data_IF_162957005678
#
_entry.id   IF_162957005678
#
_cell.length_a   1.000
_cell.length_b   1.000
_cell.length_c   1.000
_cell.angle_alpha   90.00
_cell.angle_beta   90.00
_cell.angle_gamma   90.00
#
_symmetry.space_group_name_H-M   'P 1'
#
loop_
_entity.id
_entity.type
_entity.pdbx_description
1 polymer ?
#
# COMPACT_ATOMS: atom_id res chain seq x y z
N UNK A 1 46.69 38.32 27.50
CA UNK A 1 46.46 36.80 25.86
C UNK A 1 45.37 36.64 25.80
N UNK A 2 44.87 37.31 24.86
CA UNK A 2 44.00 37.48 23.74
C UNK A 2 44.60 36.56 22.57
N UNK A 3 44.13 35.33 22.41
CA UNK A 3 44.14 35.48 20.69
C UNK A 3 42.87 35.10 20.02
N UNK A 4 43.11 36.48 18.97
CA UNK A 4 42.47 36.12 17.98
C UNK A 4 42.86 35.12 17.00
N UNK A 5 41.42 34.31 16.66
CA UNK A 5 41.99 33.11 15.41
C UNK A 5 41.31 34.25 14.27
N UNK A 6 42.50 34.46 13.54
CA UNK A 6 42.20 35.81 12.19
C UNK A 6 41.32 34.46 11.12
N UNK A 7 39.99 35.33 11.16
CA UNK A 7 39.19 35.18 9.85
C UNK A 7 39.61 35.47 9.30
N UNK A 8 40.86 35.10 7.97
CA UNK A 8 41.00 36.00 6.61
C UNK A 8 40.19 35.61 5.88
N UNK A 9 38.99 35.70 5.87
CA UNK A 9 37.80 35.68 4.79
C UNK A 9 38.24 36.93 3.90
N UNK A 10 38.98 37.01 3.35
CA UNK A 10 39.47 38.48 2.43
C UNK A 10 37.87 38.23 1.26
N UNK A 11 36.97 39.08 1.49
CA UNK A 11 36.18 39.55 0.42
C UNK A 11 36.92 40.44 -0.66
N UNK A 12 37.18 39.30 -1.92
CA UNK A 12 37.71 39.83 -3.17
C UNK A 12 36.52 40.83 -3.88
N UNK A 13 36.37 42.20 -3.95
CA UNK A 13 35.71 42.38 -4.46
C UNK A 13 35.73 42.41 -6.10
N UNK A 14 34.70 41.76 -7.06
CA UNK A 14 35.01 42.29 -8.23
C UNK A 14 35.04 41.16 -9.20
N UNK A 15 35.31 40.05 -9.00
CA UNK A 15 35.50 39.09 -10.00
C UNK A 15 34.64 37.49 -9.19
N UNK A 16 33.62 37.65 -9.74
CA UNK A 16 32.89 36.61 -9.92
C UNK A 16 33.42 34.98 -10.48
N UNK A 17 33.47 34.29 -9.31
CA UNK A 17 34.76 32.95 -10.13
C UNK A 17 33.62 32.10 -10.99
N UNK A 18 34.45 31.20 -12.06
CA UNK A 18 33.68 30.48 -12.84
C UNK A 18 32.48 30.16 -12.30
N UNK A 19 32.30 29.25 -10.98
CA UNK A 19 31.31 28.18 -10.69
C UNK A 19 29.91 29.73 -10.48
N UNK A 20 30.51 30.94 -9.68
CA UNK A 20 29.51 31.57 -9.48
C UNK A 20 29.06 32.26 -10.48
N UNK A 21 29.39 32.48 -11.44
CA UNK A 21 29.17 32.36 -13.15
C UNK A 21 27.89 31.78 -13.85
N UNK A 22 28.50 29.82 -13.45
CA UNK A 22 27.48 29.10 -13.62
C UNK A 22 26.12 29.43 -12.65
N UNK A 23 26.61 29.30 -12.16
CA UNK A 23 25.32 29.34 -10.56
C UNK A 23 24.38 30.43 -10.80
N UNK A 24 24.69 31.69 -11.01
CA UNK A 24 23.82 32.87 -10.92
C UNK A 24 23.09 32.65 -12.61
N UNK A 25 23.81 32.20 -13.57
CA UNK A 25 23.03 31.70 -14.87
C UNK A 25 21.94 31.21 -15.06
N UNK A 26 22.61 29.88 -14.19
CA UNK A 26 21.33 28.28 -13.77
C UNK A 26 20.29 28.77 -13.30
N UNK A 27 20.32 30.08 -12.06
CA UNK A 27 19.30 30.30 -11.37
C UNK A 27 18.29 31.41 -12.23
N UNK A 28 19.20 31.96 -12.93
CA UNK A 28 18.11 33.12 -13.70
C UNK A 28 17.07 31.94 -14.90
N UNK A 29 17.56 30.88 -15.34
CA UNK A 29 17.30 30.21 -16.30
C UNK A 29 15.99 29.13 -15.26
N UNK A 30 16.38 28.64 -14.26
CA UNK A 30 15.86 27.65 -13.77
C UNK A 30 16.05 27.64 -12.19
N UNK A 31 14.83 27.20 -11.90
CA UNK A 31 14.38 26.82 -10.56
C UNK A 31 14.83 25.11 -10.12
N UNK A 32 15.60 24.92 -9.14
CA UNK A 32 16.57 24.07 -9.01
C UNK A 32 16.33 23.09 -7.35
N UNK A 33 15.66 21.93 -7.31
CA UNK A 33 15.57 21.45 -5.86
C UNK A 33 16.38 20.03 -6.04
N UNK A 34 16.85 19.43 -4.78
CA UNK A 34 17.46 17.98 -4.69
C UNK A 34 16.00 17.51 -3.50
N UNK A 35 15.42 16.41 -4.69
CA UNK A 35 14.61 15.53 -4.08
C UNK A 35 15.07 14.55 -3.20
N UNK A 36 15.06 14.65 -1.92
CA UNK A 36 15.73 13.71 -0.91
C UNK A 36 14.51 12.53 -0.74
N UNK A 37 13.62 12.72 -1.64
CA UNK A 37 12.64 10.97 -1.50
C UNK A 37 13.33 10.29 -2.40
N UNK A 38 14.29 10.77 -3.98
CA UNK A 38 14.12 9.88 -4.90
C UNK A 38 15.86 10.55 -5.01
N UNK A 39 16.05 10.74 -4.51
CA UNK A 39 17.50 10.78 -4.15
C UNK A 39 18.02 11.91 -5.45
N UNK A 40 17.60 12.69 -5.75
CA UNK A 40 17.98 13.16 -7.33
C UNK A 40 17.62 14.99 -7.38
N UNK A 41 18.42 15.01 -8.59
CA UNK A 41 18.40 16.78 -8.61
C UNK A 41 17.31 17.03 -9.52
N UNK A 42 16.12 18.08 -9.45
CA UNK A 42 14.79 18.03 -10.27
C UNK A 42 15.00 19.78 -10.78
N UNK A 43 14.25 19.79 -11.65
CA UNK A 43 14.54 21.35 -12.43
C UNK A 43 13.12 21.37 -12.97
N UNK A 44 12.88 22.84 -12.89
CA UNK A 44 11.69 23.21 -14.00
C UNK A 44 12.30 25.43 -14.14
N UNK A 45 11.98 25.30 -15.47
CA UNK A 45 11.97 26.80 -15.89
C UNK A 45 11.45 27.95 -14.86
N UNK A 46 12.88 28.78 -14.67
CA UNK A 46 12.45 29.84 -13.76
C UNK A 46 11.04 30.93 -13.41
N UNK A 47 10.32 31.18 -14.47
CA UNK A 47 9.34 31.40 -15.20
C UNK A 47 8.12 30.72 -14.87
N UNK A 48 8.16 29.55 -15.02
CA UNK A 48 6.97 28.36 -14.79
C UNK A 48 6.32 28.03 -13.91
N UNK A 49 5.68 27.58 -13.55
CA UNK A 49 4.28 27.28 -12.63
C UNK A 49 4.46 26.01 -12.62
N UNK A 50 5.24 25.37 -13.56
CA UNK A 50 4.86 23.73 -13.83
C UNK A 50 5.58 22.77 -13.04
N UNK A 51 5.60 21.68 -13.44
CA UNK A 51 6.07 20.46 -12.53
C UNK A 51 7.87 19.80 -12.52
N UNK A 52 8.23 19.94 -11.62
CA UNK A 52 9.53 19.68 -10.90
C UNK A 52 9.69 18.58 -12.09
N UNK A 53 11.10 18.39 -12.97
CA UNK A 53 11.01 17.39 -13.81
C UNK A 53 12.68 16.97 -13.51
N UNK A 54 13.02 15.78 -13.22
CA UNK A 54 14.57 15.02 -12.95
C UNK A 54 15.13 15.71 -14.08
N UNK A 55 16.68 16.00 -13.26
CA UNK A 55 17.95 16.47 -14.60
C UNK A 55 18.52 14.87 -14.37
N UNK A 56 18.28 14.68 -16.27
CA UNK A 56 18.66 13.48 -16.65
C UNK A 56 19.87 14.34 -17.75
N UNK A 57 20.64 13.19 -18.26
CA UNK A 57 22.32 13.34 -18.82
C UNK A 57 21.55 14.01 -20.29
N UNK A 58 20.87 14.40 -20.42
CA UNK A 58 20.29 15.03 -21.56
C UNK A 58 20.31 16.34 -21.18
N UNK A 59 19.30 16.34 -20.50
CA UNK A 59 19.05 18.10 -19.52
C UNK A 59 20.30 18.19 -19.34
N UNK A 60 21.50 17.73 -18.26
CA UNK A 60 23.07 18.45 -18.01
C UNK A 60 23.77 19.09 -19.53
N UNK A 61 23.43 18.25 -20.66
CA UNK A 61 24.22 18.85 -21.96
C UNK A 61 23.35 19.90 -22.14
N UNK A 62 22.56 20.04 -21.96
CA UNK A 62 21.18 20.93 -22.70
C UNK A 62 21.74 22.44 -22.30
N UNK A 63 22.00 21.98 -20.25
CA UNK A 63 22.42 23.33 -19.43
C UNK A 63 23.57 23.50 -20.01
N UNK A 64 24.43 22.54 -20.09
CA UNK A 64 25.90 22.82 -20.40
C UNK A 64 25.78 23.54 -21.75
N UNK A 65 25.54 23.23 -22.90
CA UNK A 65 25.09 24.19 -24.47
C UNK A 65 24.55 25.54 -24.49
N UNK A 66 23.82 25.62 -23.26
CA UNK A 66 22.79 27.04 -22.55
C UNK A 66 23.84 28.15 -22.05
N UNK A 67 24.61 27.28 -21.14
CA UNK A 67 25.78 28.37 -20.57
C UNK A 67 27.16 28.99 -21.60
N UNK A 68 27.29 27.81 -22.46
CA UNK A 68 27.86 28.33 -23.40
C UNK A 68 27.60 29.39 -24.66
N UNK A 69 26.58 29.43 -24.64
CA UNK A 69 25.76 29.78 -26.03
C UNK A 69 25.05 31.35 -25.86
N UNK A 70 24.89 31.79 -24.52
CA UNK A 70 24.35 32.41 -23.37
C UNK A 70 25.61 33.43 -22.59
N UNK A 71 26.67 32.73 -22.88
CA UNK A 71 28.10 33.60 -21.18
C UNK A 71 28.81 33.20 -22.05
N UNK A 72 29.37 32.55 -22.83
CA UNK A 72 30.63 32.22 -23.36
C UNK A 72 31.27 30.81 -22.24
N UNK A 73 30.51 30.84 -21.47
CA UNK A 73 31.39 29.72 -20.31
C UNK A 73 31.08 28.26 -20.85
N UNK A 74 32.28 27.98 -21.19
CA UNK A 74 33.11 26.31 -21.46
C UNK A 74 33.10 25.53 -19.88
N UNK A 75 31.99 24.69 -19.41
CA UNK A 75 32.10 23.87 -18.44
C UNK A 75 31.79 22.47 -18.82
N UNK A 76 32.28 21.83 -17.99
CA UNK A 76 31.71 20.03 -18.48
C UNK A 76 30.19 19.81 -18.11
N UNK A 77 29.64 18.68 -18.39
CA UNK A 77 28.13 18.21 -17.45
C UNK A 77 28.47 17.56 -16.21
N UNK A 78 29.86 17.38 -15.83
CA UNK A 78 30.03 16.51 -14.21
C UNK A 78 30.10 17.83 -13.72
N UNK A 79 30.96 19.10 -14.03
CA UNK A 79 30.86 20.34 -12.84
C UNK A 79 29.70 21.01 -12.59
N UNK A 80 28.84 21.05 -13.65
CA UNK A 80 27.17 21.27 -13.67
C UNK A 80 26.71 19.75 -12.25
N UNK A 81 26.48 19.07 -12.75
CA UNK A 81 26.21 17.93 -11.65
C UNK A 81 26.94 17.74 -10.55
N UNK A 82 28.24 18.45 -10.28
CA UNK A 82 28.59 18.47 -9.06
C UNK A 82 27.92 19.88 -8.45
N UNK A 83 27.58 20.74 -9.00
CA UNK A 83 27.21 22.18 -8.20
C UNK A 83 25.76 21.42 -8.09
N UNK A 84 24.86 21.36 -8.89
CA UNK A 84 23.35 20.62 -8.52
C UNK A 84 23.17 19.53 -7.58
N UNK A 85 23.84 18.55 -7.59
CA UNK A 85 24.33 17.77 -5.68
C UNK A 85 24.96 18.54 -4.91
N UNK A 86 25.29 19.73 -4.59
CA UNK A 86 25.57 20.75 -3.56
C UNK A 86 24.50 21.57 -3.06
N UNK A 87 24.88 21.82 -2.06
CA UNK A 87 23.76 23.33 -1.53
C UNK A 87 23.39 24.15 -2.03
N UNK A 88 23.46 24.10 -3.42
CA UNK A 88 22.82 25.17 -4.19
C UNK A 88 21.82 24.79 -5.01
N UNK A 89 20.86 23.41 -4.55
CA UNK A 89 19.88 23.01 -4.82
C UNK A 89 19.35 22.61 -3.51
N UNK A 90 18.33 23.82 -3.10
CA UNK A 90 17.70 23.41 -2.07
C UNK A 90 16.89 21.68 -2.00
N UNK A 91 17.32 21.44 -0.69
CA UNK A 91 16.68 19.69 -0.45
C UNK A 91 15.62 19.97 0.05
N UNK A 92 14.76 18.82 -0.26
CA UNK A 92 13.16 19.11 -0.34
C UNK A 92 12.66 17.79 -0.33
N UNK A 93 11.72 17.55 0.33
CA UNK A 93 10.81 16.57 0.46
C UNK A 93 9.69 16.94 -0.66
N UNK A 94 9.46 16.37 -1.72
CA UNK A 94 8.09 16.89 -2.54
C UNK A 94 6.97 16.83 -1.81
N UNK A 95 6.97 15.20 -1.44
CA UNK A 95 5.52 14.65 -1.20
C UNK A 95 4.90 15.36 0.40
N UNK A 96 5.95 15.78 1.47
CA UNK A 96 5.32 17.10 2.64
C UNK A 96 5.18 18.50 2.05
N UNK A 97 6.11 18.54 0.50
CA UNK A 97 5.65 20.25 0.71
C UNK A 97 4.69 20.26 0.14
N UNK A 98 4.22 19.49 -1.39
CA UNK A 98 2.84 18.99 -1.73
C UNK A 98 2.20 19.39 -0.38
N UNK A 99 1.97 18.53 0.46
CA UNK A 99 0.75 18.46 1.62
C UNK A 99 0.94 19.72 2.71
N UNK A 100 1.93 20.54 2.68
CA UNK A 100 2.02 21.43 3.61
C UNK A 100 1.61 23.14 2.76
N UNK A 101 1.57 22.82 1.13
CA UNK A 101 1.29 24.09 0.71
C UNK A 101 -0.13 23.81 0.38
N UNK A 102 -1.05 23.36 0.89
CA UNK A 102 -2.66 22.75 0.54
C UNK A 102 -2.80 23.67 1.71
N UNK A 103 -4.50 24.48 1.19
CA UNK A 103 -5.49 24.90 2.12
C UNK A 103 -5.57 23.86 2.81
N UNK A 104 -6.24 24.29 4.63
CA UNK A 104 -6.87 23.74 5.52
C UNK A 104 -8.17 23.90 4.93
N UNK A 105 -8.87 22.63 4.25
CA UNK A 105 -10.49 22.96 4.13
C UNK A 105 -11.59 22.35 5.20
N UNK A 106 -12.14 22.60 6.33
CA UNK A 106 -13.20 21.90 7.38
C UNK A 106 -14.11 20.72 6.21
N UNK A 107 -14.17 19.64 6.05
CA UNK A 107 -15.06 18.66 5.44
C UNK A 107 -16.24 19.10 5.26
N UNK A 108 -16.98 19.27 6.67
CA UNK A 108 -18.27 19.72 6.91
C UNK A 108 -18.98 20.83 6.30
N UNK A 109 -18.36 21.18 5.80
CA UNK A 109 -18.44 22.50 5.24
C UNK A 109 -18.49 22.11 3.57
N UNK A 110 -17.04 22.00 3.17
CA UNK A 110 -16.91 21.71 1.81
C UNK A 110 -17.36 20.11 1.20
N UNK A 111 -17.32 19.04 2.03
CA UNK A 111 -17.70 17.49 1.38
C UNK A 111 -17.09 17.23 0.30
N UNK A 112 -15.80 17.38 -0.12
CA UNK A 112 -14.78 16.91 -1.16
C UNK A 112 -14.59 15.21 -1.11
N UNK A 113 -14.27 15.27 0.21
CA UNK A 113 -14.36 13.43 0.55
C UNK A 113 -15.63 12.55 0.29
N UNK A 114 -16.75 13.64 0.85
CA UNK A 114 -17.93 12.85 0.44
C UNK A 114 -18.24 12.45 -1.23
N UNK A 115 -18.51 13.62 -1.81
CA UNK A 115 -18.22 13.66 -3.27
C UNK A 115 -17.37 12.94 -4.28
N UNK A 116 -15.89 12.57 -3.73
CA UNK A 116 -15.04 11.37 -4.39
C UNK A 116 -15.91 9.92 -3.68
N UNK A 117 -16.48 9.55 -2.69
CA UNK A 117 -16.69 8.71 -2.58
C UNK A 117 -18.10 7.98 -3.86
N UNK A 118 -19.02 9.34 -3.21
CA UNK A 118 -20.21 9.04 -4.12
C UNK A 118 -19.87 8.82 -5.70
N UNK A 119 -18.80 9.06 -5.97
CA UNK A 119 -18.28 8.43 -7.00
C UNK A 119 -18.08 7.07 -7.71
N UNK A 120 -18.16 6.04 -6.23
CA UNK A 120 -18.46 4.48 -6.44
C UNK A 120 -19.57 3.87 -5.42
N UNK A 121 -19.88 3.45 -6.14
CA UNK A 121 -21.21 2.83 -6.40
C UNK A 121 -20.57 1.05 -5.42
N UNK A 122 -20.21 1.17 -4.23
CA UNK A 122 -19.98 -0.18 -3.47
C UNK A 122 -21.38 -1.34 -2.90
N UNK A 123 -21.04 -2.93 -3.01
CA UNK A 123 -22.32 -3.51 -2.36
C UNK A 123 -22.01 -3.72 -1.02
N UNK A 124 -21.07 -3.48 -0.26
CA UNK A 124 -20.75 -3.31 1.18
C UNK A 124 -20.55 -2.17 1.83
N UNK A 125 -21.66 -0.63 1.42
CA UNK A 125 -21.14 0.75 2.14
C UNK A 125 -21.28 1.23 3.30
N UNK A 126 -21.44 -0.41 4.50
CA UNK A 126 -21.76 0.33 5.39
C UNK A 126 -20.30 0.88 6.56
N UNK A 127 -18.93 0.82 5.52
CA UNK A 127 -17.99 1.13 6.47
C UNK A 127 -16.82 1.83 5.31
N UNK A 128 -17.56 2.49 4.20
CA UNK A 128 -16.92 2.72 3.29
C UNK A 128 -16.32 4.20 3.16
N UNK A 129 -17.07 5.29 4.11
CA UNK A 129 -16.80 6.63 3.64
C UNK A 129 -15.67 6.02 5.52
N UNK A 130 -15.88 5.79 6.60
CA UNK A 130 -15.14 5.91 7.65
C UNK A 130 -13.72 5.19 6.76
N UNK A 131 -14.09 4.30 6.55
CA UNK A 131 -12.38 3.27 6.20
C UNK A 131 -11.45 4.07 5.41
N UNK A 132 -11.78 4.62 4.09
CA UNK A 132 -11.38 4.72 3.40
C UNK A 132 -10.90 6.27 3.98
N UNK A 133 -12.21 7.13 4.61
CA UNK A 133 -11.11 8.33 4.71
C UNK A 133 -10.12 8.18 6.02
N UNK A 134 -10.23 7.29 7.28
CA UNK A 134 -9.12 6.62 8.23
C UNK A 134 -7.71 6.29 7.01
N UNK A 135 -8.29 5.64 5.92
CA UNK A 135 -7.07 4.80 5.25
C UNK A 135 -6.24 6.39 4.69
N UNK A 136 -6.69 7.35 3.81
CA UNK A 136 -6.36 8.36 3.35
C UNK A 136 -5.71 9.49 4.15
N UNK A 137 -6.22 9.36 5.74
CA UNK A 137 -5.50 10.40 7.20
C UNK A 137 -4.18 9.10 7.08
N UNK A 138 -4.37 7.87 6.91
CA UNK A 138 -3.19 7.05 7.04
C UNK A 138 -1.96 7.54 6.43
N UNK A 139 -2.15 7.72 4.91
CA UNK A 139 -1.63 8.18 3.89
C UNK A 139 -0.87 9.30 3.93
N UNK A 140 -1.48 10.28 4.52
CA UNK A 140 -0.95 11.82 4.77
C UNK A 140 -0.43 11.42 6.08
N UNK A 141 -0.47 10.63 7.23
CA UNK A 141 0.22 10.00 8.39
C UNK A 141 1.74 9.75 8.13
N UNK A 142 1.69 8.71 6.83
CA UNK A 142 2.92 7.90 6.52
C UNK A 142 3.95 8.89 5.46
N UNK A 143 3.13 10.05 4.70
CA UNK A 143 4.04 10.95 3.94
C UNK A 143 4.86 12.03 4.95
N UNK A 144 3.92 12.44 6.55
CA UNK A 144 4.24 13.28 7.30
C UNK A 144 5.09 13.03 8.18
N UNK A 145 5.40 11.40 8.66
CA UNK A 145 6.27 11.14 9.52
C UNK A 145 7.40 10.08 9.29
N UNK A 146 8.65 10.44 9.80
CA UNK A 146 9.63 9.38 9.04
C UNK A 146 9.54 8.31 10.01
N UNK A 147 9.04 8.42 11.31
CA UNK A 147 9.27 7.17 12.36
C UNK A 147 7.83 5.90 12.46
N UNK A 148 8.61 4.31 11.90
CA UNK A 148 7.45 3.63 11.40
C UNK A 148 6.42 3.62 10.35
N UNK A 149 5.88 2.81 10.62
CA UNK A 149 4.73 2.57 9.32
C UNK A 149 3.34 2.85 10.02
N UNK A 150 2.34 4.16 9.53
CA UNK A 150 1.75 4.48 9.97
C UNK A 150 0.30 3.93 9.69
N UNK A 151 0.44 4.16 8.13
CA UNK A 151 -0.84 3.39 7.85
C UNK A 151 -0.54 1.72 7.26
N UNK A 152 -1.25 0.67 8.51
CA UNK A 152 -1.41 -0.53 8.10
C UNK A 152 -2.02 -1.26 7.52
N UNK A 153 -2.72 -0.52 6.61
CA UNK A 153 -4.30 -1.06 6.07
C UNK A 153 -3.73 -0.51 4.18
N UNK A 154 -4.24 -1.79 3.42
CA UNK A 154 -4.59 -1.68 1.98
C UNK A 154 -5.94 -1.77 1.50
N UNK A 155 -6.24 -0.48 0.60
CA UNK A 155 -7.12 -0.48 0.54
C UNK A 155 -7.51 -1.35 -0.73
N UNK A 156 -8.61 -2.04 -1.34
CA UNK A 156 -9.04 -3.15 -1.87
C UNK A 156 -10.04 -2.97 -2.52
N UNK A 157 -10.25 -2.39 -3.79
CA UNK A 157 -11.43 -2.42 -4.79
C UNK A 157 -11.48 -4.34 -5.58
N UNK A 158 -12.70 -4.85 -5.27
CA UNK A 158 -12.94 -5.46 -5.79
C UNK A 158 -14.35 -5.88 -6.69
N UNK A 159 -14.53 -6.68 -7.74
CA UNK A 159 -15.58 -6.95 -8.30
C UNK A 159 -15.80 -7.78 -9.96
N UNK A 160 -16.51 -8.66 -10.31
CA UNK A 160 -16.49 -9.66 -11.01
C UNK A 160 -16.62 -9.09 -12.70
N UNK A 161 -16.91 -7.88 -12.79
CA UNK A 161 -17.19 -7.24 -13.90
C UNK A 161 -15.82 -6.64 -14.41
N UNK A 162 -15.22 -6.90 -15.43
CA UNK A 162 -14.25 -6.57 -16.04
C UNK A 162 -14.32 -5.09 -16.66
N UNK A 163 -13.25 -3.88 -16.72
CA UNK A 163 -13.71 -3.01 -17.10
C UNK A 163 -14.40 -1.43 -16.53
N UNK A 164 -14.54 -1.89 -15.18
CA UNK A 164 -14.75 -1.18 -13.97
C UNK A 164 -14.14 0.43 -13.69
N UNK A 165 -13.25 0.19 -14.36
CA UNK A 165 -12.24 1.56 -13.83
C UNK A 165 -11.50 1.88 -12.45
N UNK A 166 -11.87 0.20 -11.92
CA UNK A 166 -11.33 0.44 -10.60
C UNK A 166 -9.42 1.06 -10.58
N UNK A 167 -9.11 -0.02 -11.14
CA UNK A 167 -7.58 0.54 -11.12
C UNK A 167 -6.85 2.08 -11.41
N UNK A 168 -7.89 2.91 -12.51
CA UNK A 168 -7.88 3.92 -12.83
C UNK A 168 -8.39 5.03 -11.50
N UNK A 169 -9.39 4.54 -10.87
CA UNK A 169 -10.21 5.36 -10.16
C UNK A 169 -8.95 5.31 -8.90
N UNK A 170 -8.55 3.96 -8.65
CA UNK A 170 -7.38 4.14 -7.40
C UNK A 170 -5.73 5.29 -7.82
N UNK A 171 -5.47 5.01 -8.81
CA UNK A 171 -4.74 5.60 -10.02
C UNK A 171 -4.80 7.55 -9.71
N UNK A 172 -6.39 7.85 -9.58
CA UNK A 172 -6.57 9.29 -10.23
C UNK A 172 -6.81 9.72 -8.26
N UNK A 173 -6.68 9.05 -7.08
CA UNK A 173 -6.64 9.63 -5.76
C UNK A 173 -4.99 9.88 -5.54
N UNK A 174 -3.50 9.54 -6.91
CA UNK A 174 -3.13 10.87 -6.70
C UNK A 174 -2.58 11.79 -7.57
N UNK A 175 -2.37 12.85 -6.50
CA UNK A 175 -2.66 14.19 -6.75
C UNK A 175 -1.60 13.92 -8.20
N UNK A 176 -1.89 15.30 -9.22
CA UNK A 176 -1.39 15.30 -10.64
C UNK A 176 0.05 16.08 -10.22
N UNK A 177 0.38 16.70 -9.20
CA UNK A 177 2.32 16.93 -8.82
C UNK A 177 2.88 15.56 -8.55
N UNK A 178 1.97 14.83 -7.89
CA UNK A 178 2.95 13.65 -7.45
C UNK A 178 2.50 12.46 -7.98
N UNK A 179 1.91 12.76 -9.47
CA UNK A 179 1.94 11.14 -10.34
C UNK A 179 3.32 10.46 -10.67
N UNK A 180 4.54 11.45 -10.51
CA UNK A 180 5.78 10.48 -10.39
C UNK A 180 6.27 9.12 -8.76
N UNK A 181 5.44 9.29 -8.02
CA UNK A 181 4.90 8.87 -6.86
C UNK A 181 4.27 7.59 -6.84
N UNK A 182 3.33 7.19 -7.72
CA UNK A 182 2.73 6.55 -8.01
C UNK A 182 2.77 5.40 -8.85
N UNK A 183 3.31 4.07 -8.05
CA UNK A 183 3.71 2.86 -9.35
C UNK A 183 2.20 2.31 -9.25
N UNK A 184 2.13 1.57 -10.32
CA UNK A 184 0.75 0.67 -10.84
C UNK A 184 1.06 -0.32 -11.65
N UNK A 185 0.68 -1.93 -11.32
CA UNK A 185 1.24 -3.25 -11.98
C UNK A 185 1.54 -4.02 -10.71
N UNK A 186 1.94 -5.19 -11.34
CA UNK A 186 2.04 -6.21 -10.16
C UNK A 186 3.62 -5.94 -9.73
N UNK A 187 4.06 -6.68 -8.49
CA UNK A 187 4.64 -6.59 -7.77
C UNK A 187 5.29 -8.05 -7.35
N UNK A 188 6.74 -7.92 -6.90
CA UNK A 188 7.13 -9.30 -6.12
C UNK A 188 7.57 -9.46 -4.59
N UNK A 189 6.39 -9.49 -3.63
CA UNK A 189 6.94 -8.92 -2.51
C UNK A 189 7.72 -9.86 -2.08
N UNK A 190 8.50 -10.83 -2.43
CA UNK A 190 9.89 -10.91 -2.16
C UNK A 190 11.48 -10.61 -2.62
N UNK A 191 10.65 -10.03 -3.75
CA UNK A 191 11.91 -9.22 -4.21
C UNK A 191 12.47 -7.96 -3.96
N UNK A 192 13.52 -7.73 -4.21
CA UNK A 192 14.66 -6.32 -3.59
C UNK A 192 13.68 -5.15 -4.03
N UNK A 193 13.53 -5.18 -5.18
CA UNK A 193 12.61 -3.95 -5.79
C UNK A 193 11.53 -2.98 -5.00
N UNK A 194 11.08 -4.16 -4.51
CA UNK A 194 9.81 -3.55 -3.90
C UNK A 194 10.19 -2.94 -2.83
N UNK A 195 11.35 -3.03 -2.29
CA UNK A 195 12.04 -1.50 -0.68
C UNK A 195 12.10 -0.81 -1.33
N UNK A 196 12.70 -0.25 -2.32
CA UNK A 196 12.89 0.76 -3.22
C UNK A 196 11.62 1.06 -4.04
N UNK A 197 10.42 0.34 -4.18
CA UNK A 197 9.10 0.98 -4.41
C UNK A 197 8.44 1.76 -2.88
N UNK A 198 8.67 1.08 -1.69
CA UNK A 198 8.31 1.17 -0.23
C UNK A 198 8.66 3.03 -0.10
N UNK A 199 10.17 2.68 -0.25
CA UNK A 199 10.71 4.18 0.03
C UNK A 199 10.45 5.57 -0.62
N UNK A 200 10.49 5.38 -2.05
CA UNK A 200 10.38 6.08 -2.75
C UNK A 200 8.90 7.02 -3.58
N UNK A 201 7.84 5.95 -3.55
CA UNK A 201 6.71 5.88 -3.80
C UNK A 201 5.05 6.36 -2.57
N UNK A 202 4.82 7.33 -3.05
CA UNK A 202 3.12 7.37 -2.19
C UNK A 202 2.43 6.08 -2.17
N UNK A 203 2.45 6.07 -3.40
CA UNK A 203 1.48 4.81 -3.47
C UNK A 203 2.04 3.79 -4.90
N UNK A 204 1.57 2.64 -4.07
CA UNK A 204 1.71 1.24 -4.62
C UNK A 204 -0.16 0.79 -5.22
N UNK A 205 0.06 1.03 -5.91
CA UNK A 205 -1.54 0.29 -6.48
C UNK A 205 -1.14 -1.06 -7.64
N UNK A 206 -1.78 -2.33 -6.50
CA UNK A 206 -1.39 -3.87 -7.54
C UNK A 206 -2.28 -3.96 -7.90
N UNK A 207 -2.28 -4.15 -8.94
CA UNK A 207 -3.06 -4.53 -10.27
C UNK A 207 -3.19 -5.84 -10.88
N UNK A 208 -4.51 -6.57 -10.16
CA UNK A 208 -4.96 -7.93 -10.64
C UNK A 208 -4.29 -8.77 -9.72
N UNK A 209 -3.28 -8.79 -8.85
CA UNK A 209 -2.07 -9.36 -8.80
C UNK A 209 -2.48 -10.20 -7.47
N UNK A 210 -3.73 -9.79 -6.69
CA UNK A 210 -3.78 -9.83 -5.26
C UNK A 210 -4.56 -11.30 -5.19
N UNK A 211 -5.51 -12.09 -6.47
CA UNK A 211 -6.16 -13.36 -6.77
C UNK A 211 -5.13 -14.24 -6.75
N UNK A 212 -3.99 -14.11 -7.45
CA UNK A 212 -2.75 -14.88 -7.79
C UNK A 212 -1.70 -15.02 -7.00
N UNK A 213 -1.68 -14.38 -5.42
CA UNK A 213 -0.80 -14.25 -4.93
C UNK A 213 -0.98 -16.03 -4.04
N UNK A 214 0.10 -16.70 -3.78
CA UNK A 214 0.45 -17.56 -3.12
C UNK A 214 0.33 -17.38 -1.57
N UNK A 215 0.00 -18.15 -0.99
CA UNK A 215 0.24 -18.15 0.76
C UNK A 215 1.23 -17.60 1.44
N UNK A 216 2.61 -17.58 0.66
CA UNK A 216 4.08 -17.37 0.70
C UNK A 216 3.87 -15.61 0.50
N UNK A 217 3.60 -15.47 -0.71
CA UNK A 217 3.30 -14.34 -1.19
C UNK A 217 2.38 -12.66 -0.42
N UNK A 218 1.35 -13.74 -0.39
CA UNK A 218 0.39 -12.80 0.64
C UNK A 218 0.98 -12.56 1.74
N UNK A 219 1.42 -13.37 2.65
CA UNK A 219 2.21 -13.01 3.97
C UNK A 219 3.45 -12.92 3.90
N UNK A 220 4.11 -12.41 2.90
CA UNK A 220 5.59 -11.37 2.48
C UNK A 220 4.97 -9.65 2.19
N UNK A 221 3.43 -9.47 1.52
CA UNK A 221 2.88 -8.72 1.64
C UNK A 221 2.75 -7.82 2.61
N UNK A 222 1.88 -8.80 3.74
CA UNK A 222 1.19 -8.30 4.35
C UNK A 222 2.22 -7.67 5.76
N UNK A 223 3.56 -8.45 5.34
CA UNK A 223 5.22 -8.02 6.70
C UNK A 223 5.31 -6.64 5.56
N UNK A 224 5.12 -6.86 4.40
CA UNK A 224 5.69 -5.22 3.92
C UNK A 224 4.66 -4.14 3.61
N UNK A 225 3.35 -4.34 4.01
CA UNK A 225 2.33 -3.22 4.25
C UNK A 225 2.63 -2.55 5.46
N UNK A 226 3.20 -3.49 6.66
CA UNK A 226 3.55 -2.95 7.81
C UNK A 226 5.21 -2.76 8.37
N UNK A 227 5.40 -2.85 7.57
CA UNK A 227 7.08 -2.87 8.03
C UNK A 227 7.22 -1.04 8.43
N UNK A 228 8.32 -0.91 9.73
CA UNK A 228 8.26 0.25 9.99
C UNK A 228 9.36 1.24 8.90
N UNK A 229 10.25 0.79 8.07
CA UNK A 229 11.21 1.25 7.67
C UNK A 229 11.62 0.08 7.21
N UNK A 230 12.70 0.69 5.64
CA UNK A 230 13.11 -0.18 4.58
C UNK A 230 15.19 -0.08 4.42
N UNK A 231 15.25 -0.99 4.20
CA UNK A 231 16.90 -1.04 3.99
C UNK A 231 16.91 -1.54 2.93
N UNK A 232 17.67 -0.76 2.05
CA UNK A 232 18.31 -0.87 0.87
C UNK A 232 19.29 -0.09 0.24
N UNK A 233 20.05 -0.32 -0.79
CA UNK A 233 21.47 0.09 -1.37
C UNK A 233 20.77 0.76 -2.40
N UNK A 234 20.57 2.17 -2.73
CA UNK A 234 19.96 2.50 -3.90
C UNK A 234 21.27 2.49 -5.23
N UNK A 235 20.97 2.28 -6.65
CA UNK A 235 22.08 2.09 -7.33
C UNK A 235 23.14 3.02 -7.15
N UNK A 236 24.10 2.86 -7.05
CA UNK A 236 25.59 3.74 -7.19
C UNK A 236 25.92 4.59 -5.75
N UNK A 237 24.66 4.08 -4.98
CA UNK A 237 25.29 4.45 -3.01
C UNK A 237 26.50 3.30 -2.81
N UNK A 238 26.92 3.80 -2.08
CA UNK A 238 28.22 2.99 -1.38
C UNK A 238 27.80 1.81 -0.32
N UNK A 239 26.74 2.32 0.45
CA UNK A 239 26.23 1.82 1.51
C UNK A 239 24.75 1.45 1.65
N UNK A 240 24.68 0.38 2.40
CA UNK A 240 23.18 0.74 2.93
C UNK A 240 22.68 1.50 3.62
N UNK A 241 21.29 2.25 3.33
CA UNK A 241 20.83 3.19 4.41
C UNK A 241 19.49 2.81 4.84
N UNK A 242 18.84 2.81 5.71
CA UNK A 242 17.67 2.35 6.52
C UNK A 242 16.94 3.97 5.74
N UNK A 243 15.24 3.66 5.06
CA UNK A 243 14.58 4.51 4.80
C UNK A 243 13.58 4.66 5.30
N UNK A 244 12.58 5.52 5.39
CA UNK A 244 11.39 5.46 6.34
C UNK A 244 10.29 4.81 5.50
N UNK A 245 8.92 4.13 5.78
CA UNK A 245 8.00 3.54 5.57
C UNK A 245 7.34 4.65 4.39
N UNK A 246 7.48 5.47 2.95
CA UNK A 246 6.71 6.33 2.62
C UNK A 246 5.50 5.76 2.17
N UNK A 247 5.40 4.52 1.43
CA UNK A 247 4.26 4.05 0.66
C UNK A 247 2.83 3.91 1.44
N UNK A 248 1.63 3.88 0.59
CA UNK A 248 0.70 3.28 1.25
C UNK A 248 0.15 2.46 -0.06
N UNK A 249 -0.31 1.44 0.62
CA UNK A 249 -0.66 0.19 -0.64
C UNK A 249 -2.48 0.54 -1.32
N UNK A 250 -2.60 0.20 -2.41
CA UNK A 250 -3.96 -0.21 -2.98
C UNK A 250 -4.04 -1.28 -3.70
N UNK A 251 -5.34 -1.45 -4.40
CA UNK A 251 -5.30 -2.78 -5.16
C UNK A 251 -6.66 -2.60 -5.81
N UNK A 252 -6.54 -3.19 -7.36
CA UNK A 252 -7.77 -3.74 -7.84
C UNK A 252 -7.45 -5.33 -7.97
N UNK A 253 -8.80 -6.07 -8.06
CA UNK A 253 -8.88 -7.23 -7.62
C UNK A 253 -9.98 -7.73 -8.80
N UNK A 254 -10.19 -8.93 -9.35
CA UNK A 254 -10.93 -9.07 -10.44
C UNK A 254 -11.91 -10.44 -9.09
N UNK A 255 -13.03 -10.40 -9.11
CA UNK A 255 -13.68 -11.42 -7.56
C UNK A 255 -13.46 -10.89 -6.81
N UNK A 256 -14.62 -11.43 -6.03
CA UNK A 256 -14.71 -11.36 -4.47
C UNK A 256 -13.76 -12.31 -3.09
N UNK A 257 -12.78 -13.39 -4.00
CA UNK A 257 -12.46 -13.94 -3.47
C UNK A 257 -10.98 -14.42 -4.14
N UNK A 258 -9.97 -13.30 -2.61
CA UNK A 258 -9.01 -13.13 -2.88
C UNK A 258 -8.06 -13.26 -1.40
N UNK A 259 -9.06 -13.14 -0.70
CA UNK A 259 -7.72 -13.81 0.74
C UNK A 259 -7.75 -14.87 1.00
N UNK A 260 -6.76 -15.60 1.24
CA UNK A 260 -6.19 -17.15 1.50
C UNK A 260 -6.31 -17.53 2.88
N UNK A 261 -5.71 -16.63 3.98
CA UNK A 261 -5.44 -16.68 5.14
C UNK A 261 -6.24 -15.63 5.70
N UNK A 262 -7.07 -16.05 6.76
CA UNK A 262 -7.83 -15.66 7.57
C UNK A 262 -7.11 -14.54 9.00
N UNK A 263 -5.94 -14.91 8.98
CA UNK A 263 -5.30 -14.17 10.36
C UNK A 263 -4.95 -13.05 10.04
N UNK A 264 -4.42 -12.57 9.11
CA UNK A 264 -3.92 -11.19 8.03
C UNK A 264 -5.12 -10.79 7.70
N UNK A 265 -6.42 -10.70 7.34
CA UNK A 265 -7.42 -10.23 6.64
C UNK A 265 -7.42 -8.56 7.50
N UNK A 266 -7.00 -8.27 8.58
CA UNK A 266 -6.79 -6.91 9.19
C UNK A 266 -6.57 -5.72 8.17
N UNK A 267 -5.55 -6.54 7.29
CA UNK A 267 -4.38 -5.24 6.62
C UNK A 267 -5.63 -5.16 5.32
N UNK A 268 -6.36 -5.67 5.04
CA UNK A 268 -7.19 -5.45 3.84
C UNK A 268 -8.65 -4.71 3.91
N UNK A 269 -8.55 -3.40 3.24
CA UNK A 269 -9.78 -3.18 3.25
C UNK A 269 -10.99 -3.05 1.86
N UNK A 270 -11.37 -4.29 1.40
CA UNK A 270 -12.37 -5.33 0.52
C UNK A 270 -13.49 -4.12 -0.04
N UNK A 271 -13.77 -3.69 -0.60
CA UNK A 271 -14.98 -3.10 -1.28
C UNK A 271 -15.44 -3.68 -2.24
N UNK A 272 -16.46 -4.25 -2.86
CA UNK A 272 -17.01 -5.12 -4.10
C UNK A 272 -17.65 -3.97 -4.68
N UNK A 273 -16.93 -3.08 -5.67
CA UNK A 273 -17.76 -2.34 -6.75
C UNK A 273 -18.49 -2.76 -8.00
N UNK A 274 -19.68 -2.38 -7.39
CA UNK A 274 -21.15 -1.88 -8.67
C UNK A 274 -21.04 -1.60 -9.78
N UNK A 275 -20.05 -0.18 -9.74
CA UNK A 275 -20.21 1.05 -10.34
C UNK A 275 -18.94 1.78 -10.25
N UNK A 276 -18.50 2.33 -11.15
CA UNK A 276 -17.60 4.01 -10.59
C UNK A 276 -18.36 4.83 -11.79
N UNK A 277 -18.65 5.94 -10.97
CA UNK A 277 -18.89 7.23 -12.24
C UNK A 277 -17.66 8.06 -12.69
N UNK A 278 -16.92 7.47 -13.54
CA UNK A 278 -15.94 8.03 -14.73
C UNK A 278 -15.85 9.32 -14.39
N UNK A 279 -17.18 10.17 -15.08
CA UNK A 279 -17.12 11.70 -15.49
C UNK A 279 -17.07 12.80 -14.28
N UNK A 280 -18.16 12.44 -13.31
CA UNK A 280 -17.71 12.95 -11.94
C UNK A 280 -16.54 12.58 -11.11
N UNK A 281 -15.47 11.64 -11.18
CA UNK A 281 -14.97 11.38 -10.73
C UNK A 281 -13.52 12.28 -11.20
N UNK A 282 -13.40 12.45 -12.29
CA UNK A 282 -12.96 12.92 -13.33
C UNK A 282 -12.50 14.90 -13.24
N UNK A 283 -13.88 15.19 -12.44
CA UNK A 283 -13.78 16.25 -11.99
C UNK A 283 -13.60 16.98 -11.23
N UNK A 284 -13.23 15.99 -9.93
CA UNK A 284 -12.95 16.14 -8.31
C UNK A 284 -11.75 16.29 -8.51
N UNK A 285 -10.97 17.56 -7.68
CA UNK A 285 -9.63 18.21 -8.21
C UNK A 285 -9.47 17.36 -6.27
N UNK A 286 -8.30 16.49 -7.04
CA UNK A 286 -7.93 15.48 -5.83
C UNK A 286 -7.08 16.48 -4.74
N UNK A 287 -6.55 18.33 -4.84
CA UNK A 287 -5.91 19.04 -4.22
C UNK A 287 -7.02 19.37 -2.80
N UNK A 288 -8.35 19.15 -3.33
CA UNK A 288 -9.38 20.05 -2.60
C UNK A 288 -10.01 18.78 -1.41
N UNK A 289 -9.41 17.05 -1.87
CA UNK A 289 -9.73 15.95 -0.98
C UNK A 289 -8.98 16.13 -0.35
N UNK A 290 -7.48 16.53 -0.44
CA UNK A 290 -6.37 16.36 0.41
C UNK A 290 -6.27 17.15 2.08
N UNK A 291 -7.04 18.48 0.81
CA UNK A 291 -6.98 19.54 1.85
C UNK A 291 -8.11 19.24 2.70
N UNK A 292 -8.98 18.50 3.07
CA UNK A 292 -9.60 18.42 3.64
C UNK A 292 -9.14 17.17 4.87
N UNK A 293 -8.76 16.50 4.16
CA UNK A 293 -7.41 15.42 4.85
C UNK A 293 -6.43 15.86 5.67
N UNK A 294 -5.48 16.84 4.93
CA UNK A 294 -4.59 17.53 5.84
C UNK A 294 -5.75 18.77 6.98
N UNK A 295 -6.61 18.61 7.09
CA UNK A 295 -7.46 19.58 8.27
C UNK A 295 -7.62 18.11 9.15
N UNK A 296 -8.33 17.15 8.70
CA UNK A 296 -8.76 15.94 10.08
C UNK A 296 -7.38 15.55 10.45
N UNK A 297 -6.04 15.48 9.87
CA UNK A 297 -4.86 14.38 10.38
C UNK A 297 -4.59 16.47 11.32
N UNK A 298 -4.50 17.43 10.68
CA UNK A 298 -3.97 18.70 11.67
C UNK A 298 -4.76 18.86 13.09
N UNK A 299 -5.86 18.07 13.17
CA UNK A 299 -6.95 18.20 13.89
C UNK A 299 -6.75 16.87 15.40
N UNK A 300 -5.94 16.10 14.29
CA UNK A 300 -5.85 14.38 15.38
C UNK A 300 -6.78 13.57 15.25
N UNK A 301 -7.56 13.59 14.47
CA UNK A 301 -8.23 12.48 13.61
C UNK A 301 -7.52 11.18 13.56
N UNK A 302 -7.82 10.09 14.39
CA UNK A 302 -7.75 8.81 14.76
C UNK A 302 -7.88 8.22 13.18
N UNK A 303 -6.81 7.60 12.83
CA UNK A 303 -6.76 6.94 11.27
C UNK A 303 -6.40 5.53 11.84
N UNK A 304 -5.91 5.02 12.98
CA UNK A 304 -5.80 3.82 13.27
C UNK A 304 -6.61 2.68 13.62
N UNK A 305 -7.12 1.68 13.70
CA UNK A 305 -7.89 0.62 14.04
C UNK A 305 -8.03 0.81 15.29
N UNK A 306 -8.70 0.53 16.09
CA UNK A 306 -8.59 -0.34 17.29
C UNK A 306 -9.24 -1.66 17.33
N UNK A 307 -9.12 -2.07 18.58
CA UNK A 307 -9.49 -3.62 18.52
C UNK A 307 -11.03 -4.17 18.12
N UNK A 308 -11.99 -3.19 18.33
CA UNK A 308 -13.24 -3.35 18.31
C UNK A 308 -13.77 -3.16 16.60
N UNK A 309 -12.57 -2.34 15.89
CA UNK A 309 -12.53 -2.31 14.33
C UNK A 309 -12.33 -3.42 13.78
N UNK A 310 -11.12 -3.73 14.32
CA UNK A 310 -10.52 -4.97 14.06
C UNK A 310 -11.20 -5.89 13.33
N UNK A 311 -12.27 -6.47 15.03
CA UNK A 311 -13.14 -7.88 14.77
C UNK A 311 -14.15 -7.26 13.83
N UNK A 312 -14.67 -5.86 13.57
CA UNK A 312 -15.66 -5.59 12.51
C UNK A 312 -15.35 -6.25 11.16
N UNK A 313 -13.95 -5.42 10.67
CA UNK A 313 -13.35 -5.58 9.51
C UNK A 313 -12.84 -7.38 9.59
N UNK A 314 -12.68 -8.13 10.30
CA UNK A 314 -12.49 -9.48 10.57
C UNK A 314 -13.50 -10.32 9.64
N UNK A 315 -14.87 -9.63 10.80
CA UNK A 315 -15.79 -10.25 9.96
C UNK A 315 -16.74 -9.62 8.83
N UNK A 316 -16.44 -8.81 8.97
CA UNK A 316 -16.65 -7.66 7.19
C UNK A 316 -16.11 -8.46 5.82
N UNK A 317 -14.72 -9.33 6.34
CA UNK A 317 -13.57 -9.80 5.44
C UNK A 317 -14.29 -11.37 4.83
N UNK A 318 -14.95 -11.86 5.80
CA UNK A 318 -15.22 -13.08 5.92
C UNK A 318 -15.79 -13.40 4.52
N UNK A 319 -16.36 -12.61 3.73
CA UNK A 319 -17.46 -12.97 2.51
C UNK A 319 -16.54 -12.64 1.60
N UNK A 320 -15.22 -12.29 1.60
CA UNK A 320 -14.48 -11.97 0.67
C UNK A 320 -12.94 -13.18 0.60
N UNK A 321 -13.08 -14.28 1.52
CA UNK A 321 -11.87 -15.35 1.93
C UNK A 321 -12.19 -16.39 0.68
N UNK A 322 -11.29 -16.85 0.47
CA UNK A 322 -11.54 -17.98 -0.65
C UNK A 322 -12.50 -19.31 0.05
N UNK A 323 -12.98 -19.43 -0.93
CA UNK A 323 -13.95 -20.85 -0.25
C UNK A 323 -13.14 -21.84 -0.86
N UNK A 324 -12.70 -22.62 0.24
CA UNK A 324 -12.04 -23.82 -0.35
C UNK A 324 -12.84 -25.12 -0.30
N UNK A 325 -12.76 -26.34 -1.26
CA UNK A 325 -13.45 -27.54 -1.33
C UNK A 325 -13.61 -27.77 -0.46
N UNK A 326 -12.25 -28.27 0.49
CA UNK A 326 -12.23 -28.59 1.85
C UNK A 326 -13.63 -27.98 2.53
N UNK A 327 -13.22 -26.36 3.02
CA UNK A 327 -14.28 -26.00 3.47
C UNK A 327 -16.11 -26.37 3.63
N UNK A 328 -16.36 -26.34 2.33
CA UNK A 328 -17.57 -26.55 1.26
C UNK A 328 -18.05 -27.76 1.95
N UNK A 329 -17.08 -28.78 1.55
CA UNK A 329 -17.74 -30.20 2.00
C UNK A 329 -17.69 -30.66 3.35
N UNK A 330 -16.65 -29.57 4.17
CA UNK A 330 -17.09 -29.39 5.66
C UNK A 330 -18.24 -29.27 6.05
N UNK A 331 -18.42 -27.73 5.58
CA UNK A 331 -20.13 -27.38 5.81
C UNK A 331 -21.00 -27.78 5.41
N UNK A 332 -20.96 -28.82 4.19
CA UNK A 332 -21.93 -30.38 4.07
C UNK A 332 -22.48 -31.23 4.55
N UNK A 333 -21.39 -31.47 5.27
CA UNK A 333 -20.85 -33.10 5.62
C UNK A 333 -21.39 -33.20 7.04
N UNK A 334 -20.82 -31.97 7.63
CA UNK A 334 -20.40 -32.13 9.04
C UNK A 334 -21.03 -30.71 9.79
N UNK A 335 -21.49 -31.11 11.09
CA UNK A 335 -22.33 -29.83 11.92
C UNK A 335 -21.24 -30.13 13.29
N UNK A 336 -21.65 -28.93 13.96
CA UNK A 336 -21.03 -28.48 15.11
C UNK A 336 -21.52 -29.38 16.54
N UNK A 337 -21.62 -30.81 17.16
CA UNK A 337 -22.20 -31.45 18.20
C UNK A 337 -23.16 -30.12 19.32
N UNK A 338 -23.86 -30.83 19.98
CA UNK A 338 -24.91 -30.13 21.23
C UNK A 338 -23.39 -30.32 22.05
N UNK A 339 -23.91 -29.42 23.41
CA UNK A 339 -22.79 -29.44 24.44
C UNK A 339 -23.17 -30.91 25.13
N UNK A 340 -24.37 -31.67 24.78
CA UNK A 340 -24.40 -33.07 25.00
C UNK A 340 -23.92 -34.16 24.37
N UNK A 341 -23.77 -34.22 23.48
CA UNK A 341 -22.68 -34.79 21.86
C UNK A 341 -21.94 -34.69 22.10
N UNK A 342 -20.91 -33.33 22.32
CA UNK A 342 -19.84 -33.26 21.92
C UNK A 342 -19.01 -34.36 22.69
N UNK A 343 -19.16 -34.62 24.03
CA UNK A 343 -18.26 -36.07 24.44
C UNK A 343 -18.07 -37.26 23.43
N UNK A 344 -18.91 -37.46 22.73
CA UNK A 344 -19.66 -38.99 22.11
C UNK A 344 -19.20 -38.59 20.38
N UNK A 345 -18.90 -37.47 19.99
CA UNK A 345 -18.30 -36.60 18.96
C UNK A 345 -16.93 -36.69 19.19
N UNK A 346 -15.71 -37.69 18.20
CA UNK A 346 -14.72 -37.13 18.06
C UNK A 346 -13.61 -37.94 16.55
N UNK A 347 -13.41 -37.08 15.85
CA UNK A 347 -12.43 -37.60 14.82
C UNK A 347 -11.07 -36.88 14.37
N UNK A 348 -10.48 -37.80 14.25
CA UNK A 348 -8.96 -37.08 13.78
C UNK A 348 -9.20 -36.63 12.49
N UNK A 349 -8.54 -35.53 11.74
CA UNK A 349 -8.06 -34.77 10.68
C UNK A 349 -8.03 -36.06 9.59
N UNK A 350 -7.49 -36.97 9.65
CA UNK A 350 -7.40 -38.20 8.69
C UNK A 350 -8.85 -39.21 8.61
N UNK A 351 -9.35 -38.86 9.91
CA UNK A 351 -10.86 -39.76 9.92
C UNK A 351 -12.03 -38.68 9.02
N UNK A 352 -11.47 -37.54 9.05
CA UNK A 352 -12.67 -36.57 8.59
C UNK A 352 -12.12 -36.31 7.40
N UNK A 353 -11.43 -36.30 6.74
CA UNK A 353 -10.59 -36.57 5.62
C UNK A 353 -10.74 -38.10 4.63
N UNK A 354 -10.53 -39.42 5.56
CA UNK A 354 -11.07 -40.19 4.70
C UNK A 354 -12.26 -40.18 4.14
N UNK A 355 -13.67 -40.00 5.39
CA UNK A 355 -15.05 -39.75 5.00
C UNK A 355 -15.15 -38.57 3.97
N UNK A 356 -14.40 -37.50 3.64
CA UNK A 356 -14.72 -36.76 2.85
C UNK A 356 -14.34 -37.36 1.08
N UNK A 357 -13.36 -38.17 1.24
CA UNK A 357 -12.85 -39.01 0.04
C UNK A 357 -13.74 -39.83 -0.44
N UNK A 358 -14.30 -40.41 0.54
CA UNK A 358 -15.28 -41.16 0.13
C UNK A 358 -16.76 -40.99 -0.23
N UNK A 359 -16.67 -39.80 -0.45
CA UNK A 359 -17.98 -38.84 -0.59
C UNK A 359 -17.33 -38.13 -1.95
N UNK A 360 -16.00 -37.93 -2.18
CA UNK A 360 -15.57 -37.41 -3.47
C UNK A 360 -14.78 -37.30 -3.73
N UNK A 361 -14.17 -37.96 -5.09
CA UNK A 361 -13.05 -38.49 -5.58
C UNK A 361 -12.22 -37.66 -6.05
N UNK A 362 -12.26 -35.95 -5.31
CA UNK A 362 -11.16 -34.72 -5.73
C UNK A 362 -10.54 -35.23 -4.52
N UNK A 363 -9.12 -34.47 -5.29
CA UNK A 363 -7.79 -34.58 -4.45
C UNK A 363 -8.40 -33.63 -3.29
N UNK A 364 -8.25 -33.97 -1.76
CA UNK A 364 -8.40 -32.86 -0.62
C UNK A 364 -7.06 -32.88 -0.11
N UNK A 365 -6.55 -31.72 0.67
CA UNK A 365 -4.85 -31.79 1.59
C UNK A 365 -5.63 -31.59 2.84
N UNK A 366 -5.17 -32.21 3.39
CA UNK A 366 -5.15 -32.84 5.33
C UNK A 366 -4.76 -31.03 5.48
N UNK A 367 -3.99 -30.37 4.78
CA UNK A 367 -3.49 -28.64 5.66
C UNK A 367 -4.33 -27.98 5.60
N UNK A 368 -5.50 -28.26 4.11
CA UNK A 368 -6.60 -27.09 4.20
C UNK A 368 -7.41 -27.63 4.41
N UNK A 369 -7.87 -28.84 4.54
CA UNK A 369 -8.86 -29.26 5.77
C UNK A 369 -9.14 -28.81 7.18
N UNK A 370 -7.45 -28.56 7.57
CA UNK A 370 -7.17 -28.52 9.24
C UNK A 370 -7.40 -26.89 9.16
N UNK A 371 -7.29 -26.21 8.09
CA UNK A 371 -7.50 -24.67 8.20
C UNK A 371 -9.18 -24.50 8.09
N UNK A 372 -9.83 -25.46 7.30
CA UNK A 372 -11.00 -24.91 7.36
C UNK A 372 -12.06 -25.68 8.59
N UNK A 373 -11.13 -26.35 9.20
CA UNK A 373 -12.12 -26.89 10.41
C UNK A 373 -11.74 -26.24 11.55
N UNK A 374 -10.71 -25.13 11.67
CA UNK A 374 -10.60 -24.19 12.63
C UNK A 374 -11.59 -23.00 12.13
N UNK A 375 -11.61 -22.18 10.84
CA UNK A 375 -12.17 -21.72 10.55
C UNK A 375 -13.60 -21.40 10.74
N UNK A 376 -14.23 -22.46 10.63
CA UNK A 376 -15.63 -23.17 10.99
C UNK A 376 -15.65 -23.19 12.32
N UNK A 377 -14.40 -23.08 13.48
CA UNK A 377 -14.59 -22.39 15.04
C UNK A 377 -15.28 -24.19 15.35
N UNK A 378 -14.55 -25.96 14.93
CA UNK A 378 -14.80 -26.55 15.77
C UNK A 378 -14.03 -27.27 17.00
N UNK A 379 -14.34 -27.66 17.46
CA UNK A 379 -13.03 -27.37 19.02
C UNK A 379 -12.10 -28.53 18.82
N UNK A 380 -11.06 -28.00 18.85
CA UNK A 380 -9.76 -29.12 18.83
C UNK A 380 -9.74 -29.87 20.21
N UNK A 381 -9.01 -31.35 20.12
CA UNK A 381 -9.22 -31.44 21.75
C UNK A 381 -7.91 -32.91 21.70
N UNK A 382 -7.17 -33.17 22.34
CA UNK A 382 -6.17 -34.56 22.64
C UNK A 382 -7.42 -35.12 22.98
N UNK A 383 -7.32 -36.29 22.62
CA UNK A 383 -7.79 -37.55 23.46
C UNK A 383 -6.67 -38.74 23.47
N UNK A 384 -6.63 -39.41 24.39
CA UNK A 384 -5.35 -40.86 24.69
C UNK A 384 -6.55 -41.77 24.04
N UNK A 385 -6.09 -42.75 22.92
CA UNK A 385 -6.66 -43.56 21.93
C UNK A 385 -6.28 -44.92 23.19
N UNK A 386 -7.39 -45.88 23.33
CA UNK A 386 -7.26 -47.30 23.84
C UNK A 386 -6.66 -47.80 24.29
N UNK A 387 -5.66 -47.18 25.47
CA UNK A 387 -4.95 -48.07 26.68
C UNK A 387 -3.27 -47.68 26.06
N UNK A 388 -3.13 -47.01 25.04
CA UNK A 388 -1.64 -46.70 24.26
C UNK A 388 -1.22 -45.52 24.76
N UNK A 389 -0.08 -45.97 24.86
CA UNK A 389 0.92 -44.55 25.49
C UNK A 389 0.96 -42.99 25.04
N UNK A 390 0.28 -42.84 23.62
CA UNK A 390 0.27 -41.83 22.61
C UNK A 390 -1.41 -41.27 22.64
N UNK A 391 -1.06 -40.22 22.96
CA UNK A 391 -1.80 -38.82 22.59
C UNK A 391 -2.63 -38.22 21.07
N UNK A 392 -3.42 -38.71 20.68
CA UNK A 392 -3.73 -37.95 19.32
C UNK A 392 -4.82 -36.99 19.48
N UNK A 393 -4.51 -35.69 18.52
CA UNK A 393 -5.32 -34.36 18.33
C UNK A 393 -6.31 -34.99 17.55
N UNK A 394 -7.67 -34.35 17.93
CA UNK A 394 -8.44 -34.52 17.30
C UNK A 394 -9.87 -33.29 17.49
N UNK A 395 -10.78 -33.33 16.48
CA UNK A 395 -12.25 -32.41 16.51
C UNK A 395 -13.15 -33.45 16.82
N UNK A 396 -14.14 -32.15 18.05
CA UNK A 396 -15.42 -32.23 17.92
C UNK A 396 -16.15 -31.93 16.99
N UNK A 397 -16.61 -33.07 16.22
CA UNK A 397 -17.19 -32.83 14.89
C UNK A 397 -18.11 -34.21 14.68
N UNK A 398 -19.75 -34.08 14.41
CA UNK A 398 -21.03 -34.93 13.81
C UNK A 398 -20.91 -34.62 12.90
N UNK A 399 -20.83 -36.00 11.95
CA UNK A 399 -21.11 -36.38 10.55
C UNK A 399 -22.46 -36.02 10.54
N UNK A 400 -23.57 -35.37 9.48
CA UNK A 400 -24.47 -34.84 8.71
C UNK A 400 -25.11 -36.35 8.47
N UNK A 401 -26.20 -37.08 9.17
CA UNK A 401 -26.82 -38.02 8.34
C UNK A 401 -27.47 -38.00 7.22
N UNK A 402 -26.92 -38.37 5.99
CA UNK A 402 -27.07 -38.03 4.39
C UNK A 402 -28.79 -38.76 4.29
N UNK A 403 -29.63 -37.63 4.71
CA UNK A 403 -30.98 -37.76 3.79
C UNK A 403 -30.57 -38.28 2.87
N UNK A 404 -31.05 -38.96 2.01
CA UNK A 404 -31.15 -39.28 0.26
C UNK A 404 -31.86 -38.33 -0.23
N UNK A 405 -30.87 -37.52 -0.83
CA UNK A 405 -31.82 -36.25 -2.02
C UNK A 405 -31.50 -37.33 -3.19
N UNK A 406 -32.23 -38.19 -3.10
CA UNK A 406 -32.80 -39.00 -4.94
C UNK A 406 -33.07 -37.54 -5.74
N UNK A 407 -32.91 -37.23 -6.75
CA UNK A 407 -33.02 -36.86 -7.81
C UNK A 407 -33.50 -35.39 -7.67
N UNK A 408 -32.97 -34.27 -7.96
CA UNK A 408 -33.40 -32.43 -8.70
C UNK A 408 -32.26 -32.05 -8.58
N UNK A 409 -31.49 -32.44 -9.98
CA UNK A 409 -30.93 -31.62 -10.88
C UNK A 409 -31.45 -31.98 -12.03
N UNK A 410 -32.54 -30.86 -13.08
CA UNK A 410 -32.93 -30.71 -14.12
C UNK A 410 -31.67 -29.35 -14.81
#
# INVERSE_FOLDING_TARGET
MKKKRSDDARHIEGWQSKNERIESLLNVLYDFRFNTVKSRTEYRAASSSGLYQPVTKFVLNSFRRRLDATAGIVTSAENIRTILESDFARKVHPIREYFNTLPLLNPAEHGHIGRLLNTVQVANPGKWEEYFTKWLIGVVANAMNDTGCQNHTCLVLTGDKQGQFKSWWLDNLCPTPLKNYLFTGKIDPQGKDILTLIAEYLFINIDDQLKELNKQNENALKNLITTPAVKYRRPYDVYIEEYPHLASFMASVNGNEFLTDPTGSRRFLPFEVLRIDKPTAESIRMDNVYSEIMYLYRQGVRYWFNDMEIRELHLANAGFEVQTVEFEMLTQYFEKPTEEEEPLFFMTTAQILARLRDICAMQLSEKRLGEALRKAGFKRVQKRINKQTYSVYGYRIKPVPTSCTNSDYG
#
